data_IF_922499167513
#
_entry.id   IF_922499167513
#
_cell.length_a   1.000
_cell.length_b   1.000
_cell.length_c   1.000
_cell.angle_alpha   90.00
_cell.angle_beta   90.00
_cell.angle_gamma   90.00
#
_symmetry.space_group_name_H-M   'P 1'
#
loop_
_entity.id
_entity.type
_entity.pdbx_description
1 polymer ?
#
# COMPACT_ATOMS: atom_id res chain seq x y z
N UNK A 1 3.92 -21.18 11.80
CA UNK A 1 3.49 -22.18 13.35
C UNK A 1 4.69 -22.55 14.28
N UNK A 2 5.48 -22.70 14.35
CA UNK A 2 6.87 -23.08 15.05
C UNK A 2 7.57 -21.90 15.08
N UNK A 3 8.12 -21.20 13.76
CA UNK A 3 8.51 -20.34 14.52
C UNK A 3 8.02 -19.03 14.70
N UNK A 4 7.00 -19.21 14.63
CA UNK A 4 6.03 -17.84 15.25
C UNK A 4 5.95 -18.17 16.62
N UNK A 5 5.58 -19.23 17.26
CA UNK A 5 5.25 -19.89 18.76
C UNK A 5 7.03 -19.65 18.95
N UNK A 6 8.19 -20.12 18.51
CA UNK A 6 9.45 -19.51 19.11
C UNK A 6 9.70 -17.83 19.11
N UNK A 7 9.49 -17.52 18.06
CA UNK A 7 9.53 -15.91 18.58
C UNK A 7 8.88 -15.38 18.94
N UNK A 8 7.54 -15.66 19.61
CA UNK A 8 6.91 -15.29 20.70
C UNK A 8 7.31 -15.60 22.47
N UNK A 9 7.78 -17.20 22.58
CA UNK A 9 8.57 -17.04 23.52
C UNK A 9 9.87 -16.34 23.91
N UNK A 10 10.84 -16.47 22.80
CA UNK A 10 11.84 -15.28 23.10
C UNK A 10 11.72 -14.22 23.07
N UNK A 11 11.02 -13.79 22.19
CA UNK A 11 10.43 -12.16 22.10
C UNK A 11 9.55 -11.19 22.60
N UNK A 12 8.67 -12.20 23.22
CA UNK A 12 7.48 -11.62 23.75
C UNK A 12 6.84 -11.65 22.84
N UNK A 13 5.11 -11.81 23.15
CA UNK A 13 4.22 -11.38 22.39
C UNK A 13 3.96 -10.72 21.38
N UNK A 14 4.62 -9.53 21.83
CA UNK A 14 4.58 -8.15 21.12
C UNK A 14 5.62 -8.02 20.17
N UNK A 15 6.42 -8.74 20.07
CA UNK A 15 7.54 -9.37 18.74
C UNK A 15 7.09 -9.90 18.08
N UNK A 16 6.82 -11.36 18.94
CA UNK A 16 6.51 -12.60 17.85
C UNK A 16 5.25 -12.71 17.40
N UNK A 17 4.44 -11.45 17.39
CA UNK A 17 2.91 -11.44 16.09
C UNK A 17 3.79 -11.13 14.90
N UNK A 18 4.65 -10.17 14.91
CA UNK A 18 4.81 -9.40 13.46
C UNK A 18 5.30 -10.39 12.71
N UNK A 19 6.51 -11.68 13.75
CA UNK A 19 7.19 -12.55 13.03
C UNK A 19 6.49 -13.58 12.46
N UNK A 20 4.98 -13.91 13.13
CA UNK A 20 4.33 -14.51 12.37
C UNK A 20 3.05 -13.85 11.41
N UNK A 21 3.46 -13.25 11.20
CA UNK A 21 2.30 -12.62 9.86
C UNK A 21 3.47 -12.90 9.16
N UNK A 22 4.95 -12.10 8.75
CA UNK A 22 5.73 -12.73 7.99
C UNK A 22 6.28 -14.11 7.70
N UNK A 23 5.62 -14.62 8.46
CA UNK A 23 5.63 -16.60 8.06
C UNK A 23 4.91 -17.13 7.38
N UNK A 24 3.28 -16.12 7.62
CA UNK A 24 1.91 -16.12 6.50
C UNK A 24 2.36 -16.07 5.22
N UNK A 25 3.06 -15.04 4.83
CA UNK A 25 3.52 -14.68 3.76
C UNK A 25 4.35 -15.87 2.72
N UNK A 26 5.29 -16.15 3.65
CA UNK A 26 5.94 -17.01 3.61
C UNK A 26 5.59 -18.45 2.81
N UNK A 27 4.50 -18.95 3.77
CA UNK A 27 3.82 -20.17 3.78
C UNK A 27 2.93 -19.83 2.26
N UNK A 28 2.28 -18.80 2.12
CA UNK A 28 1.63 -18.09 0.71
C UNK A 28 2.21 -18.41 -0.54
N UNK A 29 3.51 -17.77 -0.42
CA UNK A 29 4.80 -17.96 -1.47
C UNK A 29 5.01 -19.57 -1.76
N UNK A 30 5.39 -20.31 -0.65
CA UNK A 30 5.65 -21.39 -0.72
C UNK A 30 4.68 -22.48 -1.66
N UNK A 31 3.56 -22.09 -1.02
CA UNK A 31 2.25 -23.03 -1.47
C UNK A 31 1.81 -22.89 -3.18
N UNK A 32 1.84 -21.29 -3.44
CA UNK A 32 1.86 -20.78 -4.90
C UNK A 32 2.83 -20.98 -5.51
N UNK A 33 3.92 -22.03 -5.27
CA UNK A 33 5.00 -22.58 -5.95
C UNK A 33 4.65 -23.42 -6.37
N UNK A 34 5.03 -24.46 -4.83
CA UNK A 34 4.53 -26.09 -4.89
C UNK A 34 3.15 -26.41 -6.09
N UNK A 35 2.13 -25.16 -5.83
CA UNK A 35 0.45 -25.48 -6.89
C UNK A 35 0.70 -25.28 -8.33
N UNK A 36 2.15 -24.45 -8.61
CA UNK A 36 2.60 -23.94 -9.87
C UNK A 36 1.08 -22.99 -10.66
N UNK A 37 0.69 -22.12 -9.37
CA UNK A 37 -0.20 -20.88 -9.82
C UNK A 37 0.59 -20.05 -10.98
N UNK A 38 -0.52 -19.39 -11.50
CA UNK A 38 0.01 -18.56 -12.66
C UNK A 38 0.44 -17.11 -11.51
N UNK A 39 1.18 -16.14 -12.08
CA UNK A 39 1.55 -15.27 -11.70
C UNK A 39 1.38 -14.34 -11.31
N UNK A 40 -0.84 -14.06 -11.43
CA UNK A 40 -1.17 -13.58 -10.57
C UNK A 40 -1.98 -13.74 -9.50
N UNK A 41 -2.20 -15.12 -9.43
CA UNK A 41 -2.81 -16.51 -8.21
C UNK A 41 -1.50 -16.55 -7.40
N UNK A 42 -0.11 -16.46 -7.51
CA UNK A 42 0.87 -16.49 -6.82
C UNK A 42 1.35 -15.61 -5.98
N UNK A 43 0.90 -14.13 -6.58
CA UNK A 43 0.81 -12.73 -5.68
C UNK A 43 -0.33 -12.07 -4.98
N UNK A 44 -1.52 -13.15 -5.15
CA UNK A 44 -2.22 -13.17 -4.60
C UNK A 44 -2.74 -13.70 -2.98
N UNK A 45 -2.51 -15.15 -3.64
CA UNK A 45 -2.15 -16.02 -2.22
C UNK A 45 -1.59 -15.64 -1.03
N UNK A 46 -0.41 -15.09 -0.80
CA UNK A 46 0.26 -14.75 0.05
C UNK A 46 -0.37 -13.55 0.52
N UNK A 47 -1.00 -12.54 -0.59
CA UNK A 47 -1.36 -10.65 -0.37
C UNK A 47 -3.14 -11.19 0.80
N UNK A 48 -3.63 -11.86 0.30
CA UNK A 48 -4.70 -12.37 1.04
C UNK A 48 -4.49 -12.85 2.53
N UNK A 49 -3.46 -13.55 2.65
CA UNK A 49 -3.04 -14.57 3.78
C UNK A 49 -2.84 -13.53 4.55
N UNK A 50 -1.76 -12.43 4.54
CA UNK A 50 -1.18 -11.49 4.66
C UNK A 50 -1.89 -10.49 5.32
N UNK A 51 -2.96 -10.01 4.64
CA UNK A 51 -4.18 -8.98 4.65
C UNK A 51 -5.06 -10.08 5.97
N UNK A 52 -5.25 -11.03 5.59
CA UNK A 52 -6.35 -11.24 6.92
C UNK A 52 -5.50 -11.65 8.14
N UNK A 53 -4.62 -11.93 8.09
CA UNK A 53 -3.46 -12.34 9.39
C UNK A 53 -3.14 -10.60 10.10
N UNK A 54 -3.26 -9.80 9.21
CA UNK A 54 -2.96 -8.22 9.65
C UNK A 54 -4.61 -8.31 10.57
N UNK A 55 -5.74 -8.54 9.71
CA UNK A 55 -7.10 -7.83 10.33
C UNK A 55 -7.12 -8.77 11.61
N UNK A 56 -6.94 -10.31 11.51
CA UNK A 56 -6.84 -10.82 12.73
C UNK A 56 -6.32 -10.14 14.25
N UNK A 57 -5.14 -10.22 14.05
CA UNK A 57 -4.33 -9.62 14.70
C UNK A 57 -4.52 -8.07 15.44
N UNK A 58 -5.27 -7.51 14.71
CA UNK A 58 -5.23 -5.80 14.93
C UNK A 58 -6.45 -5.97 15.80
N UNK A 59 -7.83 -6.62 15.16
CA UNK A 59 -9.05 -7.11 16.10
C UNK A 59 -8.54 -7.96 17.53
N UNK A 60 -7.56 -9.44 17.09
CA UNK A 60 -7.51 -9.57 18.73
C UNK A 60 -6.36 -8.56 19.76
N UNK A 61 -5.40 -7.81 19.08
CA UNK A 61 -4.61 -6.33 19.82
C UNK A 61 -5.89 -5.73 20.68
N UNK A 62 -6.85 -5.10 19.77
CA UNK A 62 -7.94 -4.33 20.36
C UNK A 62 -8.61 -4.92 22.03
N UNK A 63 -9.17 -6.19 21.09
CA UNK A 63 -9.98 -7.23 22.23
C UNK A 63 -9.37 -6.80 23.69
N UNK A 64 -7.80 -7.35 23.35
CA UNK A 64 -6.57 -7.88 24.42
C UNK A 64 -5.99 -6.58 24.94
N UNK A 65 -6.33 -5.40 24.67
CA UNK A 65 -6.08 -3.95 25.13
C UNK A 65 -7.17 -2.97 25.66
N UNK A 66 -8.14 -3.58 25.28
CA UNK A 66 -9.06 -2.50 25.45
C UNK A 66 -9.66 -1.57 25.11
N UNK A 67 -9.19 -1.40 23.29
CA UNK A 67 -8.86 -0.32 22.73
C UNK A 67 -10.20 -0.32 21.59
N UNK A 68 -11.14 0.59 22.12
CA UNK A 68 -11.94 1.05 20.84
C UNK A 68 -11.52 1.29 19.37
N UNK A 69 -11.61 0.65 18.53
CA UNK A 69 -11.16 0.98 17.51
C UNK A 69 -12.24 1.75 16.51
N UNK A 70 -13.31 2.38 17.47
CA UNK A 70 -14.15 3.48 16.60
C UNK A 70 -13.37 4.68 17.13
N UNK A 71 -12.70 4.72 18.16
CA UNK A 71 -12.20 6.29 19.03
C UNK A 71 -10.48 6.43 18.70
N UNK A 72 -9.99 5.30 17.52
CA UNK A 72 -8.60 5.72 17.36
C UNK A 72 -7.98 7.02 16.68
N UNK A 73 -8.84 7.39 16.32
CA UNK A 73 -8.87 9.01 15.77
C UNK A 73 -8.55 9.84 16.60
N UNK A 74 -9.68 9.94 18.15
CA UNK A 74 -9.76 10.63 19.00
C UNK A 74 -8.80 10.20 19.88
N UNK A 75 -8.20 9.38 20.02
CA UNK A 75 -6.87 8.98 20.98
C UNK A 75 -5.70 9.65 20.26
N UNK A 76 -5.42 8.94 18.63
CA UNK A 76 -4.56 10.00 18.45
C UNK A 76 -4.12 11.75 18.64
N UNK A 77 -5.55 12.17 17.99
CA UNK A 77 -5.27 13.58 18.49
C UNK A 77 -5.19 14.52 20.04
N UNK A 78 -5.87 13.42 20.74
CA UNK A 78 -5.69 13.49 22.44
C UNK A 78 -4.15 13.69 22.51
N UNK A 79 -3.47 12.38 22.08
CA UNK A 79 -1.64 12.64 22.38
C UNK A 79 -0.75 13.58 21.46
N UNK A 80 -1.91 14.01 20.55
CA UNK A 80 -0.93 14.94 19.73
C UNK A 80 -1.51 16.41 20.38
N UNK A 81 -2.55 16.40 20.74
CA UNK A 81 -2.62 17.65 22.11
C UNK A 81 -1.67 17.69 23.42
N UNK A 82 -1.19 16.69 24.25
CA UNK A 82 -0.52 16.49 25.23
C UNK A 82 0.84 16.54 24.43
N UNK A 83 1.76 16.24 23.73
CA UNK A 83 2.51 16.30 22.86
C UNK A 83 2.91 17.77 22.86
N UNK A 84 1.79 18.20 22.13
CA UNK A 84 2.33 20.01 21.50
C UNK A 84 1.92 21.02 22.79
N UNK A 85 1.26 20.66 23.70
CA UNK A 85 1.21 20.84 25.02
C UNK A 85 2.63 20.80 25.90
N UNK A 86 2.86 19.99 25.72
CA UNK A 86 4.30 19.82 26.29
C UNK A 86 5.48 20.62 25.35
N UNK A 87 5.60 20.08 24.36
CA UNK A 87 6.48 21.26 23.70
C UNK A 87 6.52 22.48 23.52
N UNK A 88 4.75 23.28 24.12
CA UNK A 88 4.92 24.86 23.94
C UNK A 88 5.66 25.11 25.82
N UNK A 89 5.44 23.96 26.79
CA UNK A 89 6.26 24.48 27.80
C UNK A 89 7.44 24.59 28.17
N UNK A 90 8.08 23.26 26.70
CA UNK A 90 9.33 23.04 27.44
C UNK A 90 10.24 23.58 26.11
N UNK A 91 9.77 24.38 25.20
CA UNK A 91 10.41 25.23 23.89
C UNK A 91 9.88 26.42 23.51
N UNK A 92 10.41 27.64 24.21
CA UNK A 92 10.05 28.99 23.60
C UNK A 92 9.59 29.19 22.12
N UNK A 93 10.21 28.42 21.44
CA UNK A 93 10.34 28.63 19.86
C UNK A 93 9.01 28.14 19.33
N UNK A 94 8.38 27.84 19.67
CA UNK A 94 6.92 26.85 19.57
C UNK A 94 6.01 28.08 19.68
N UNK A 95 4.96 28.42 18.70
CA UNK A 95 3.59 28.90 18.75
C UNK A 95 3.24 28.48 18.88
N UNK A 96 1.69 28.66 19.65
CA UNK A 96 0.29 28.60 20.17
C UNK A 96 -0.10 27.83 18.35
N UNK A 97 0.31 29.20 17.13
CA UNK A 97 -0.27 28.64 16.07
C UNK A 97 0.05 27.24 16.13
N UNK A 98 1.50 27.27 15.61
CA UNK A 98 2.64 25.76 15.60
C UNK A 98 1.65 24.86 15.85
N UNK A 99 1.18 24.92 17.25
CA UNK A 99 0.72 23.80 18.06
C UNK A 99 -0.55 23.42 17.41
N UNK A 100 -1.35 24.66 17.45
CA UNK A 100 -2.70 24.44 16.80
C UNK A 100 -3.15 23.58 15.83
N UNK A 101 -1.85 24.09 14.52
CA UNK A 101 -1.59 23.35 13.31
C UNK A 101 -0.91 22.10 13.40
N UNK A 102 -0.01 21.54 14.64
CA UNK A 102 0.50 20.00 14.24
C UNK A 102 -0.50 19.10 14.83
N UNK A 103 -1.80 19.68 16.07
CA UNK A 103 -2.73 18.90 15.72
C UNK A 103 -4.02 18.38 15.50
N UNK A 104 -4.33 19.79 14.46
CA UNK A 104 -5.02 20.06 13.71
C UNK A 104 -4.79 18.97 12.11
N UNK A 105 -3.09 18.72 11.84
CA UNK A 105 -2.79 17.62 10.78
C UNK A 105 -2.65 16.64 11.14
N UNK A 106 -2.10 16.00 12.18
CA UNK A 106 -2.56 14.69 13.08
C UNK A 106 -4.04 14.05 13.15
N UNK A 107 -4.97 15.04 13.50
CA UNK A 107 -6.41 14.74 13.15
C UNK A 107 -6.93 14.81 12.15
N UNK A 108 -6.39 15.10 11.40
CA UNK A 108 -6.56 14.81 9.43
C UNK A 108 -6.23 13.78 9.37
N UNK A 109 -4.79 13.46 9.80
CA UNK A 109 -3.71 12.15 9.04
C UNK A 109 -4.83 10.94 10.19
N UNK A 110 -5.31 11.06 11.55
CA UNK A 110 -6.00 10.22 12.20
C UNK A 110 -7.41 9.54 11.49
N UNK A 111 -8.36 10.41 10.85
CA UNK A 111 -9.49 10.40 10.38
C UNK A 111 -9.52 9.74 9.30
N UNK A 112 -8.20 10.08 8.08
CA UNK A 112 -8.08 9.55 7.15
C UNK A 112 -7.48 7.96 6.43
N UNK A 113 -6.89 7.72 7.84
CA UNK A 113 -6.57 6.64 8.45
C UNK A 113 -7.06 5.82 8.54
N UNK A 114 -7.98 6.02 9.50
CA UNK A 114 -9.33 5.29 10.40
C UNK A 114 -9.89 4.99 8.64
N UNK A 115 -10.76 6.21 7.68
CA UNK A 115 -11.39 6.13 6.60
C UNK A 115 -10.74 5.25 5.73
N UNK A 116 -9.33 4.95 5.30
CA UNK A 116 -8.43 4.16 4.39
C UNK A 116 -7.84 2.91 5.16
N UNK A 117 -8.23 2.72 6.60
CA UNK A 117 -7.29 1.44 6.73
C UNK A 117 -7.36 0.10 5.68
N UNK A 118 -8.58 -0.09 5.37
CA UNK A 118 -8.57 -1.58 5.08
C UNK A 118 -7.97 -1.77 3.64
N UNK A 119 -8.23 -0.43 2.97
CA UNK A 119 -7.33 -0.33 1.62
C UNK A 119 -5.98 -0.17 1.81
N UNK A 120 -5.68 0.42 3.04
CA UNK A 120 -3.80 1.03 3.04
C UNK A 120 -3.10 -0.76 3.56
N UNK A 121 -3.74 -1.28 4.15
CA UNK A 121 -3.41 -2.91 4.84
C UNK A 121 -3.75 -3.57 3.41
N UNK A 122 -4.62 -3.84 2.46
CA UNK A 122 -4.89 -4.54 1.31
C UNK A 122 -3.06 -4.82 0.48
N UNK A 123 -3.23 -3.29 0.02
CA UNK A 123 -1.87 -2.80 -1.03
C UNK A 123 -0.51 -3.03 0.24
N UNK A 124 -0.30 -2.84 1.43
CA UNK A 124 0.95 -2.95 2.41
C UNK A 124 1.00 -4.49 2.20
N UNK A 125 -0.10 -5.28 2.03
CA UNK A 125 -0.32 -6.98 1.81
C UNK A 125 0.43 -7.19 0.77
N UNK A 126 -0.30 -6.42 -0.43
CA UNK A 126 0.07 -7.08 -1.66
C UNK A 126 1.30 -6.60 -2.03
N UNK A 127 2.23 -5.33 -1.48
CA UNK A 127 3.60 -5.21 -1.82
C UNK A 127 4.42 -5.65 -1.07
N UNK A 128 3.96 -6.18 0.37
CA UNK A 128 4.96 -7.02 0.74
C UNK A 128 5.25 -8.92 0.20
N UNK A 129 3.87 -9.10 -0.12
CA UNK A 129 4.26 -10.17 -1.12
C UNK A 129 4.99 -10.24 -2.03
N UNK A 130 4.59 -9.06 -3.10
CA UNK A 130 5.62 -9.02 -4.07
C UNK A 130 7.34 -8.99 -3.71
N UNK A 131 7.45 -8.26 -2.69
CA UNK A 131 8.94 -8.23 -2.35
C UNK A 131 9.48 -9.22 -1.47
N UNK A 132 8.78 -10.25 -0.92
CA UNK A 132 8.51 -11.37 -0.73
C UNK A 132 8.97 -12.40 -1.35
N UNK A 133 8.55 -12.68 -2.59
CA UNK A 133 8.12 -13.44 -4.00
C UNK A 133 9.96 -12.85 -4.72
N UNK A 134 9.99 -11.71 -4.90
CA UNK A 134 10.94 -11.06 -5.13
C UNK A 134 12.71 -11.77 -4.23
N UNK A 135 12.61 -11.75 -3.32
CA UNK A 135 13.42 -12.05 -2.29
C UNK A 135 13.56 -13.71 -2.41
N UNK A 136 12.54 -14.29 -2.44
CA UNK A 136 12.61 -15.91 -2.50
C UNK A 136 13.36 -16.52 -4.03
N UNK A 137 12.93 -15.21 -5.11
CA UNK A 137 13.18 -15.65 -6.35
C UNK A 137 15.19 -15.52 -6.24
N UNK A 138 15.51 -14.95 -5.46
CA UNK A 138 17.34 -14.41 -5.27
C UNK A 138 17.40 -14.62 -4.75
N UNK A 139 16.55 -15.92 -3.50
CA UNK A 139 17.54 -16.28 -2.40
C UNK A 139 17.17 -18.15 -3.39
N UNK A 140 16.44 -18.53 -4.18
CA UNK A 140 15.75 -19.63 -4.65
C UNK A 140 17.42 -20.18 -5.76
N UNK A 141 17.75 -18.68 -6.90
CA UNK A 141 18.62 -18.68 -7.75
C UNK A 141 20.12 -19.27 -7.02
N UNK A 142 20.69 -18.57 -5.41
CA UNK A 142 21.69 -19.32 -4.83
C UNK A 142 21.62 -20.20 -4.44
N UNK A 143 20.74 -20.95 -4.19
CA UNK A 143 20.21 -22.11 -3.34
C UNK A 143 20.55 -23.47 -4.25
N UNK A 144 20.29 -22.76 -5.79
CA UNK A 144 20.26 -23.64 -6.79
C UNK A 144 18.55 -24.33 -6.90
N UNK A 145 17.74 -23.50 -6.12
CA UNK A 145 16.56 -24.38 -6.22
C UNK A 145 15.59 -23.45 -7.57
N UNK A 146 14.83 -24.36 -8.37
CA UNK A 146 14.14 -23.52 -9.27
C UNK A 146 12.75 -23.17 -8.82
N UNK A 147 12.88 -21.31 -8.74
CA UNK A 147 11.29 -20.62 -8.68
C UNK A 147 11.04 -20.15 -9.78
N UNK A 148 9.48 -20.22 -10.37
CA UNK A 148 9.33 -19.99 -11.68
C UNK A 148 9.64 -17.77 -11.56
N UNK A 149 10.01 -17.44 -12.34
CA UNK A 149 10.47 -15.81 -12.31
C UNK A 149 8.89 -15.39 -12.59
N UNK A 150 8.73 -14.20 -11.77
CA UNK A 150 7.65 -13.42 -11.96
C UNK A 150 7.65 -13.04 -12.77
N UNK A 151 6.70 -12.19 -13.39
CA UNK A 151 6.55 -11.25 -14.80
C UNK A 151 7.36 -10.03 -14.72
N UNK A 152 8.13 -9.62 -15.99
CA UNK A 152 8.73 -8.34 -15.71
C UNK A 152 7.84 -6.73 -15.42
N UNK A 153 8.08 -6.06 -14.71
CA UNK A 153 7.37 -4.66 -14.48
C UNK A 153 6.66 -4.24 -15.73
N UNK A 154 7.70 -3.80 -16.21
CA UNK A 154 7.15 -3.77 -17.49
C UNK A 154 6.25 -3.88 -18.55
N UNK A 155 5.77 -5.08 -18.10
CA UNK A 155 4.73 -6.44 -18.69
C UNK A 155 3.16 -6.27 -17.96
N UNK A 156 3.39 -5.53 -17.05
CA UNK A 156 2.06 -5.28 -16.24
C UNK A 156 1.41 -4.26 -16.63
N UNK A 157 -0.26 -5.13 -17.24
CA UNK A 157 -0.81 -4.36 -17.31
C UNK A 157 -2.10 -4.41 -16.39
N UNK A 158 -2.76 -2.99 -15.40
CA UNK A 158 -4.00 -3.52 -15.12
C UNK A 158 -5.20 -3.00 -15.73
N UNK A 159 -6.37 -3.86 -15.48
CA UNK A 159 -7.51 -3.52 -16.09
C UNK A 159 -7.85 -2.20 -16.20
N UNK A 160 -8.37 -1.83 -17.08
CA UNK A 160 -8.73 -0.61 -17.67
C UNK A 160 -10.63 -0.27 -16.70
N UNK A 161 -11.25 -0.87 -15.86
CA UNK A 161 -11.85 -1.20 -14.69
C UNK A 161 -10.92 0.01 -13.63
N UNK A 162 -9.78 -0.31 -13.21
CA UNK A 162 -9.33 0.59 -12.79
C UNK A 162 -8.98 2.36 -12.57
N UNK A 163 -9.25 2.81 -13.83
CA UNK A 163 -9.38 3.94 -14.06
C UNK A 163 -10.60 4.13 -13.85
N UNK A 164 -12.04 3.30 -13.83
CA UNK A 164 -13.05 3.44 -13.38
C UNK A 164 -13.21 3.49 -12.55
N UNK A 165 -12.62 3.05 -11.21
CA UNK A 165 -12.61 3.16 -9.70
C UNK A 165 -12.12 4.78 -9.60
N UNK A 166 -10.70 4.68 -10.16
CA UNK A 166 -10.29 6.15 -9.51
C UNK A 166 -11.22 7.44 -10.31
N UNK A 167 -11.62 7.01 -11.25
CA UNK A 167 -12.86 8.32 -11.36
C UNK A 167 -13.96 8.39 -10.43
N UNK A 168 -14.65 7.24 -9.84
CA UNK A 168 -15.63 7.49 -9.29
C UNK A 168 -15.10 7.65 -7.60
N UNK A 169 -13.71 7.62 -7.36
CA UNK A 169 -13.46 7.72 -6.13
C UNK A 169 -13.13 9.47 -6.25
N UNK A 170 -12.72 10.22 -7.53
CA UNK A 170 -12.67 11.87 -7.63
C UNK A 170 -13.89 11.81 -7.00
N UNK A 171 -14.80 11.40 -8.12
CA UNK A 171 -16.36 11.95 -7.95
C UNK A 171 -16.95 11.75 -6.81
N UNK A 172 -17.05 11.07 -6.05
CA UNK A 172 -17.35 10.49 -4.71
C UNK A 172 -17.15 11.56 -3.57
N UNK A 173 -15.57 11.89 -3.71
CA UNK A 173 -15.35 12.69 -2.69
C UNK A 173 -15.42 14.54 -3.23
N UNK A 174 -15.50 15.03 -4.09
CA UNK A 174 -15.26 16.43 -4.81
C UNK A 174 -17.35 16.18 -4.62
N UNK A 175 -17.80 15.39 -5.00
CA UNK A 175 -19.48 15.34 -5.42
C UNK A 175 -20.60 14.91 -4.32
N UNK A 176 -19.88 14.29 -2.61
CA UNK A 176 -20.52 13.91 -1.47
C UNK A 176 -21.13 15.16 -0.73
N UNK A 177 -19.78 16.15 -0.47
CA UNK A 177 -20.30 17.38 -0.01
C UNK A 177 -21.85 18.51 -1.09
N UNK A 178 -22.25 17.67 -2.05
CA UNK A 178 -23.36 18.25 -2.82
C UNK A 178 -24.65 17.33 -3.05
N UNK A 179 -24.30 16.42 -2.40
CA UNK A 179 -25.53 15.37 -2.37
C UNK A 179 -25.67 15.83 -0.68
N UNK A 180 -27.10 16.03 -0.76
CA UNK A 180 -27.54 16.40 1.02
C UNK A 180 -27.95 14.85 1.97
N UNK A 181 -26.27 14.16 1.77
CA UNK A 181 -26.92 12.74 2.33
C UNK A 181 -25.87 13.11 3.19
N UNK A 182 -26.06 11.84 4.57
CA UNK A 182 -24.97 11.73 6.09
C UNK A 182 -23.57 11.44 4.96
N UNK A 183 -22.73 12.66 5.34
CA UNK A 183 -21.59 12.65 4.25
C UNK A 183 -20.55 11.98 4.70
N UNK A 184 -20.64 11.05 6.04
CA UNK A 184 -19.76 10.42 6.56
C UNK A 184 -18.91 9.34 5.82
N UNK A 185 -19.96 8.06 5.74
CA UNK A 185 -19.79 7.16 4.63
C UNK A 185 -19.39 7.18 3.19
N UNK A 186 -19.74 8.29 2.68
CA UNK A 186 -19.67 8.16 1.67
C UNK A 186 -18.43 8.69 1.14
N UNK A 187 -18.06 9.73 2.26
CA UNK A 187 -16.47 9.72 1.98
C UNK A 187 -15.58 9.08 2.57
N UNK A 188 -15.88 8.11 3.28
CA UNK A 188 -14.89 7.01 3.58
C UNK A 188 -14.99 5.73 2.42
N UNK A 189 -16.07 5.36 1.98
CA UNK A 189 -16.58 4.48 0.68
C UNK A 189 -15.44 5.23 -0.44
N UNK A 190 -15.54 6.55 -0.50
CA UNK A 190 -15.16 6.92 -1.55
C UNK A 190 -13.09 7.34 -1.59
N UNK A 191 -13.33 7.46 -0.27
CA UNK A 191 -11.35 7.13 -0.34
C UNK A 191 -10.84 6.24 -0.46
N UNK A 192 -11.61 4.59 -0.06
CA UNK A 192 -11.16 3.50 -0.06
C UNK A 192 -11.39 3.49 -1.70
N UNK A 193 -12.23 3.57 -2.32
CA UNK A 193 -12.49 3.71 -3.75
C UNK A 193 -11.18 4.36 -4.46
N UNK A 194 -10.96 5.61 -4.07
CA UNK A 194 -9.99 6.43 -4.43
C UNK A 194 -8.47 5.68 -4.08
N UNK A 195 -7.83 5.60 -3.15
CA UNK A 195 -7.05 5.21 -2.95
C UNK A 195 -6.63 3.61 -3.94
N UNK A 196 -7.72 2.68 -3.68
CA UNK A 196 -7.63 1.42 -4.39
C UNK A 196 -7.10 2.09 -5.87
N UNK A 197 -8.37 2.62 -6.67
CA UNK A 197 -8.39 2.80 -7.92
C UNK A 197 -6.49 3.56 -8.16
N UNK A 198 -6.24 4.96 -7.71
CA UNK A 198 -5.40 5.61 -7.83
C UNK A 198 -3.94 4.69 -7.71
N UNK A 199 -3.69 3.47 -6.95
CA UNK A 199 -2.56 2.28 -6.54
C UNK A 199 -2.63 1.66 -7.74
N UNK A 200 -3.48 1.28 -8.06
CA UNK A 200 -3.55 0.03 -9.56
C UNK A 200 -3.27 1.10 -10.54
N UNK A 201 -3.63 2.18 -10.57
CA UNK A 201 -3.20 3.37 -11.84
C UNK A 201 -1.91 3.65 -11.68
N UNK A 202 -1.14 3.51 -10.76
CA UNK A 202 -0.31 4.11 -10.41
C UNK A 202 1.00 3.13 -11.04
N UNK A 203 0.89 1.43 -10.67
CA UNK A 203 1.36 0.60 -10.56
C UNK A 203 1.33 0.47 -12.34
N UNK A 204 0.44 0.78 -13.00
CA UNK A 204 0.09 0.48 -14.17
C UNK A 204 0.98 1.66 -14.97
N UNK A 205 1.00 2.86 -14.51
CA UNK A 205 1.27 4.16 -15.12
C UNK A 205 3.44 4.38 -15.05
N UNK A 206 3.31 3.27 -13.47
CA UNK A 206 4.94 2.97 -13.15
C UNK A 206 5.84 1.72 -14.36
N UNK A 207 5.22 0.50 -14.59
CA UNK A 207 5.15 -0.26 -15.42
C UNK A 207 5.45 0.34 -16.70
N UNK A 208 4.07 1.42 -17.96
CA UNK A 208 4.24 1.79 -18.74
C UNK A 208 5.22 2.95 -18.73
N UNK A 209 6.17 3.53 -18.04
CA UNK A 209 6.78 4.41 -17.89
C UNK A 209 8.02 3.46 -17.78
N UNK A 210 8.44 2.15 -17.16
CA UNK A 210 9.69 1.58 -17.20
C UNK A 210 9.96 0.81 -18.45
N UNK A 211 8.65 0.33 -19.01
CA UNK A 211 8.81 -0.25 -20.70
C UNK A 211 9.03 1.15 -21.82
N UNK A 212 8.65 2.35 -21.47
CA UNK A 212 9.10 3.36 -22.09
C UNK A 212 10.56 4.16 -22.24
N UNK A 213 10.94 3.98 -20.93
CA UNK A 213 12.45 4.02 -20.94
C UNK A 213 13.40 2.99 -21.19
N UNK A 214 13.05 1.18 -21.16
CA UNK A 214 13.57 0.45 -21.77
C UNK A 214 13.39 0.82 -23.17
N UNK A 215 12.90 1.06 -23.90
CA UNK A 215 12.58 1.22 -25.76
C UNK A 215 13.27 2.75 -25.49
N UNK A 216 13.82 3.48 -25.38
CA UNK A 216 15.23 4.53 -25.09
C UNK A 216 16.34 3.78 -24.66
N UNK A 217 16.55 2.99 -24.53
CA UNK A 217 18.05 2.17 -24.30
C UNK A 217 18.67 2.58 -23.19
N UNK A 218 17.44 3.30 -22.34
CA UNK A 218 18.49 3.47 -21.05
C UNK A 218 19.17 2.21 -20.24
N UNK A 219 20.43 2.95 -19.67
CA UNK A 219 20.49 1.89 -18.98
C UNK A 219 19.94 1.28 -17.45
N UNK A 220 19.61 0.01 -17.18
CA UNK A 220 18.99 -0.37 -16.02
C UNK A 220 19.18 0.66 -14.84
N UNK A 221 20.57 0.93 -14.70
CA UNK A 221 20.48 1.69 -13.13
C UNK A 221 19.78 3.20 -13.26
N UNK A 222 20.34 3.69 -14.37
CA UNK A 222 19.58 5.05 -14.21
C UNK A 222 18.44 5.31 -14.54
N UNK A 223 17.25 4.02 -15.24
CA UNK A 223 16.06 3.40 -15.11
C UNK A 223 15.35 3.25 -13.97
N UNK A 224 16.19 2.54 -13.24
CA UNK A 224 15.32 2.49 -11.81
C UNK A 224 15.50 3.51 -10.83
N UNK A 225 16.73 3.78 -10.86
CA UNK A 225 16.99 5.26 -9.70
C UNK A 225 15.68 6.55 -10.54
N UNK A 226 15.69 6.71 -11.58
CA UNK A 226 14.71 8.01 -12.22
C UNK A 226 13.35 7.49 -11.60
N UNK A 227 12.72 6.06 -11.60
CA UNK A 227 11.47 5.50 -11.57
C UNK A 227 11.40 5.45 -10.17
N UNK A 228 12.55 5.26 -9.31
CA UNK A 228 12.39 5.22 -8.10
C UNK A 228 12.00 6.86 -7.20
N UNK A 229 12.79 7.89 -8.28
CA UNK A 229 12.46 9.21 -7.91
C UNK A 229 11.28 9.56 -8.12
N UNK A 230 10.59 9.54 -9.45
CA UNK A 230 9.62 9.42 -9.83
C UNK A 230 8.15 9.49 -9.05
N UNK A 231 8.69 7.73 -8.32
CA UNK A 231 7.65 7.16 -7.53
C UNK A 231 7.43 7.84 -6.43
N UNK A 232 8.41 8.68 -5.92
CA UNK A 232 8.63 9.03 -4.48
C UNK A 232 7.75 10.23 -4.60
N UNK A 233 8.28 11.07 -5.60
CA UNK A 233 7.79 12.76 -5.68
C UNK A 233 6.55 12.88 -6.25
N UNK A 234 6.46 12.13 -7.81
CA UNK A 234 5.50 12.09 -8.25
C UNK A 234 4.02 10.96 -7.98
N UNK A 235 4.02 10.28 -6.99
CA UNK A 235 3.24 9.26 -7.24
C UNK A 235 1.60 9.63 -7.82
N UNK A 236 1.00 10.82 -7.77
CA UNK A 236 -0.19 10.78 -8.45
C UNK A 236 0.00 11.00 -9.61
N UNK A 237 1.11 11.51 -10.24
CA UNK A 237 1.19 12.19 -11.90
C UNK A 237 1.12 10.45 -12.42
N UNK A 238 2.22 9.48 -11.65
CA UNK A 238 2.23 8.17 -12.01
C UNK A 238 0.69 7.48 -12.54
N UNK A 239 -0.11 7.69 -11.39
CA UNK A 239 -1.75 7.49 -11.96
C UNK A 239 -2.47 7.90 -12.55
N UNK A 240 -2.22 9.41 -12.63
CA UNK A 240 -2.64 9.76 -13.93
C UNK A 240 -1.94 9.65 -15.34
N UNK A 241 -0.74 9.50 -15.97
CA UNK A 241 -0.02 8.59 -16.28
C UNK A 241 -0.69 7.15 -16.94
N UNK A 242 -1.21 6.53 -15.65
CA UNK A 242 -1.25 5.23 -15.79
C UNK A 242 -2.77 4.93 -16.82
N UNK A 243 -4.14 6.24 -16.66
CA UNK A 243 -4.97 6.12 -17.15
C UNK A 243 -4.83 6.79 -18.32
N UNK A 244 -4.05 8.07 -18.20
CA UNK A 244 -3.46 7.82 -20.04
C UNK A 244 -3.28 6.54 -20.88
N UNK A 245 -1.69 5.93 -20.16
CA UNK A 245 -1.75 4.85 -21.20
C UNK A 245 -2.86 3.36 -21.44
N UNK A 246 -3.76 3.81 -20.16
CA UNK A 246 -5.19 2.26 -20.93
C UNK A 246 -5.64 2.77 -21.30
N UNK A 247 -5.88 4.18 -21.67
CA UNK A 247 -7.03 5.00 -22.86
C UNK A 247 -6.14 4.54 -24.28
N UNK A 248 -5.18 4.99 -24.19
CA UNK A 248 -4.33 5.54 -25.04
C UNK A 248 -3.15 4.48 -25.98
N UNK A 249 -2.55 3.26 -25.17
CA UNK A 249 -2.08 1.73 -25.57
C UNK A 249 -0.65 2.82 -25.88
N UNK A 250 0.03 3.49 -25.00
CA UNK A 250 0.90 4.36 -25.56
C UNK A 250 2.58 3.90 -26.14
N UNK A 251 1.93 2.59 -24.75
CA UNK A 251 3.38 1.17 -24.93
C UNK A 251 3.60 1.24 -26.08
N UNK A 252 2.20 0.50 -26.81
CA UNK A 252 1.92 -0.40 -28.08
C UNK A 252 1.73 0.74 -29.79
N UNK A 253 1.63 1.39 -29.10
CA UNK A 253 1.50 2.44 -29.87
C UNK A 253 2.92 3.28 -30.66
N UNK A 254 4.04 3.25 -29.64
CA UNK A 254 5.14 3.58 -29.48
C UNK A 254 6.25 2.33 -30.04
N UNK A 255 6.03 1.18 -29.76
CA UNK A 255 7.07 0.49 -30.33
C UNK A 255 6.65 -0.07 -31.84
N UNK A 256 5.15 0.28 -32.24
CA UNK A 256 4.70 -0.01 -33.69
C UNK A 256 5.31 1.28 -34.49
N UNK A 257 6.54 2.50 -34.00
CA UNK A 257 6.79 3.28 -34.69
C UNK A 257 8.11 3.20 -34.37
N UNK A 258 9.16 2.04 -33.92
CA UNK A 258 10.77 1.91 -34.30
C UNK A 258 10.65 0.46 -34.97
#
# INVERSE_FOLDING_TARGET
IVTTFLAVILFGPWNGIPVGLFATVGVGVGEGNRLSLGTIKRLLLPSIAMFVAVLVTFIAQAYISGIDLSMIDIQMTEQARMIADQALQTNSNITQEQADLFVKNVDKLATGLKDAFFVAVAIAAVSYSYITIQISIWLGKRLHISIPRFLPIEEWRMPIWSAGLYALGIIGIYGAPHISMDSSWVTAISTNVLLLGSSMCSVHGFAALADLMSSYRMSNKLKWILLGVYAFFFGQALAIFGVIDMFLDLRTRYKARQ
#
